data_IF_756460963384
#
_entry.id   IF_756460963384
#
_cell.length_a   1.000
_cell.length_b   1.000
_cell.length_c   1.000
_cell.angle_alpha   90.00
_cell.angle_beta   90.00
_cell.angle_gamma   90.00
#
_symmetry.space_group_name_H-M   'P 1'
#
loop_
_entity.id
_entity.type
_entity.pdbx_description
1 polymer ?
#
# COMPACT_ATOMS: atom_id res chain seq x y z
N UNK A 1 29.98 3.48 -4.91
CA UNK A 1 29.30 3.09 -4.23
C UNK A 1 28.26 2.25 -4.63
N UNK A 2 28.03 0.95 -3.28
CA UNK A 2 27.00 0.24 -3.47
C UNK A 2 25.84 0.89 -3.27
N UNK A 3 24.80 0.43 -4.42
CA UNK A 3 22.95 1.11 -4.24
C UNK A 3 22.73 -0.24 -3.11
N UNK A 4 21.77 0.74 -2.27
CA UNK A 4 21.28 -0.22 -1.26
C UNK A 4 19.59 -0.55 -1.97
N UNK A 5 19.81 -1.97 -2.09
CA UNK A 5 18.14 -2.38 -2.40
C UNK A 5 17.08 -2.85 -0.71
N UNK A 6 16.22 -2.46 -1.21
CA UNK A 6 15.25 -2.29 0.29
C UNK A 6 14.15 -3.51 -0.13
N UNK A 7 14.44 -4.12 0.92
CA UNK A 7 13.22 -5.77 1.13
C UNK A 7 11.98 -4.57 1.22
N UNK A 8 10.91 -5.14 0.86
CA UNK A 8 9.18 -4.57 0.87
C UNK A 8 9.08 -6.33 0.77
N UNK A 9 8.05 -6.37 2.16
CA UNK A 9 7.12 -7.55 2.36
C UNK A 9 5.90 -6.93 2.72
N UNK A 10 5.22 -8.09 1.64
CA UNK A 10 3.61 -7.98 1.32
C UNK A 10 3.48 -9.57 1.89
N UNK A 11 3.78 -9.79 2.72
CA UNK A 11 2.74 -11.36 3.59
C UNK A 11 1.66 -10.66 4.26
N UNK A 12 1.66 -9.62 5.00
CA UNK A 12 0.68 -9.03 5.90
C UNK A 12 -0.61 -8.65 5.30
N UNK A 13 -0.75 -8.44 3.95
CA UNK A 13 -1.54 -7.94 3.05
C UNK A 13 -1.67 -8.89 1.56
N UNK A 14 -0.70 -9.09 0.68
CA UNK A 14 -1.59 -9.70 -0.38
C UNK A 14 -1.09 -10.92 -0.01
N UNK A 15 -0.60 -11.58 0.75
CA UNK A 15 -0.43 -13.30 1.31
C UNK A 15 -2.09 -13.57 1.96
N UNK A 16 -2.37 -13.02 2.32
CA UNK A 16 -3.33 -13.46 3.29
C UNK A 16 -4.76 -13.10 2.60
N UNK A 17 -4.49 -12.75 0.90
CA UNK A 17 -5.82 -12.94 0.08
C UNK A 17 -6.08 -14.23 -0.43
N UNK A 18 -5.13 -15.22 0.12
CA UNK A 18 -4.71 -16.66 -0.69
C UNK A 18 -5.66 -17.29 1.00
N UNK A 19 -6.99 -18.22 0.12
CA UNK A 19 -7.93 -18.99 1.06
C UNK A 19 -7.30 -19.72 1.83
N UNK A 20 -7.30 -19.50 3.07
CA UNK A 20 -6.68 -20.42 4.45
C UNK A 20 -5.38 -19.59 4.80
N UNK A 21 -5.24 -18.68 4.73
CA UNK A 21 -3.91 -17.81 5.11
C UNK A 21 -4.57 -16.53 5.92
N UNK A 22 -5.21 -16.21 6.08
CA UNK A 22 -5.80 -15.31 6.93
C UNK A 22 -5.16 -15.59 8.51
N UNK A 23 -4.69 -14.54 8.90
CA UNK A 23 -4.25 -13.97 10.32
C UNK A 23 -4.92 -13.15 10.83
N UNK A 24 -5.32 -13.59 12.41
CA UNK A 24 -5.52 -12.52 13.06
C UNK A 24 -4.46 -11.44 13.86
N UNK A 25 -5.07 -9.96 14.14
CA UNK A 25 -4.29 -8.90 14.91
C UNK A 25 -3.03 -9.37 15.37
N UNK A 26 -3.17 -10.70 16.70
CA UNK A 26 -2.15 -11.13 17.09
C UNK A 26 -0.91 -11.50 16.22
N UNK A 27 -1.26 -12.73 15.51
CA UNK A 27 -0.34 -13.77 14.61
C UNK A 27 -0.03 -12.39 13.78
N UNK A 28 -0.33 -11.45 13.32
CA UNK A 28 -0.05 -10.27 12.62
C UNK A 28 1.44 -9.95 13.14
N UNK A 29 1.08 -9.40 14.46
CA UNK A 29 2.08 -8.70 15.16
C UNK A 29 3.07 -9.64 15.27
N UNK A 30 3.10 -11.07 15.87
CA UNK A 30 4.35 -11.98 15.79
C UNK A 30 5.37 -11.99 14.69
N UNK A 31 4.18 -12.24 13.24
CA UNK A 31 5.24 -11.66 11.97
C UNK A 31 5.88 -10.35 11.72
N UNK A 32 5.39 -9.48 11.72
CA UNK A 32 6.24 -8.32 11.96
C UNK A 32 7.07 -7.97 12.84
N UNK A 33 7.24 -8.76 14.03
CA UNK A 33 8.24 -8.42 14.83
C UNK A 33 9.29 -9.30 14.29
N UNK A 34 8.60 -10.50 13.87
CA UNK A 34 10.02 -11.65 13.06
C UNK A 34 10.73 -10.74 11.90
N UNK A 35 9.89 -10.24 10.77
CA UNK A 35 9.81 -9.08 9.90
C UNK A 35 11.28 -8.44 10.21
N UNK A 36 11.13 -7.97 11.24
CA UNK A 36 11.68 -6.64 11.87
C UNK A 36 13.35 -6.96 12.20
N UNK A 37 13.52 -8.08 13.04
CA UNK A 37 14.24 -9.24 13.04
C UNK A 37 15.41 -9.63 12.24
N UNK A 38 14.37 -9.88 11.57
CA UNK A 38 15.15 -10.30 9.86
C UNK A 38 15.94 -9.18 9.19
N UNK A 39 15.52 -8.04 10.04
CA UNK A 39 15.67 -6.62 8.71
C UNK A 39 14.89 -6.57 7.34
N UNK A 40 13.87 -6.74 7.25
CA UNK A 40 12.93 -6.45 6.02
C UNK A 40 12.75 -4.83 6.67
N UNK A 41 12.71 -3.80 4.97
CA UNK A 41 13.03 -2.46 4.71
C UNK A 41 11.92 -2.01 5.48
N UNK A 42 10.78 -2.71 4.49
CA UNK A 42 9.39 -2.02 5.07
C UNK A 42 8.24 -2.99 5.07
N UNK A 43 7.14 -2.95 5.83
CA UNK A 43 6.47 -3.99 5.87
C UNK A 43 4.65 -3.43 5.18
N UNK A 44 4.40 -4.01 4.65
CA UNK A 44 3.06 -3.81 3.80
C UNK A 44 1.99 -4.43 5.12
N UNK A 45 1.23 -3.47 6.16
CA UNK A 45 0.71 -4.16 7.27
C UNK A 45 -1.11 -4.40 6.92
N UNK A 46 -1.22 -4.30 5.81
CA UNK A 46 -2.77 -4.18 4.98
C UNK A 46 -3.30 -2.88 4.70
N UNK A 47 -5.04 -3.21 4.43
CA UNK A 47 -5.73 -2.20 3.92
C UNK A 47 -6.58 -1.63 4.92
N UNK A 48 -6.09 -0.37 5.58
CA UNK A 48 -7.03 -0.26 6.36
C UNK A 48 -8.62 0.33 6.24
N UNK A 49 -8.77 0.49 4.87
CA UNK A 49 -10.41 0.91 4.46
C UNK A 49 -11.11 -0.68 4.56
N UNK A 50 -10.35 -1.87 4.90
CA UNK A 50 -11.38 -3.18 4.44
C UNK A 50 -12.51 -3.80 5.08
N UNK A 51 -11.66 -3.39 5.86
CA UNK A 51 -12.37 -3.52 7.64
C UNK A 51 -11.87 -2.84 9.18
N UNK A 52 -12.87 -2.94 9.95
CA UNK A 52 -12.00 -2.48 11.16
C UNK A 52 -11.05 -3.36 11.65
N UNK A 53 -11.22 -4.92 11.25
CA UNK A 53 -10.04 -5.41 11.73
C UNK A 53 -8.67 -5.24 11.01
N UNK A 54 -8.76 -5.16 9.97
CA UNK A 54 -7.80 -4.64 8.98
C UNK A 54 -6.99 -3.10 10.00
N UNK A 55 -7.84 -2.24 10.14
CA UNK A 55 -7.92 -0.69 10.45
C UNK A 55 -6.91 -1.07 12.11
N UNK A 56 -7.37 -1.92 12.86
CA UNK A 56 -6.88 -2.06 13.99
C UNK A 56 -5.76 -2.68 14.24
N UNK A 57 -4.98 -3.36 12.94
CA UNK A 57 -4.37 -4.46 12.90
C UNK A 57 -2.94 -3.51 12.34
N UNK A 58 -2.95 -2.86 11.56
CA UNK A 58 -2.24 -1.33 11.39
C UNK A 58 -1.91 -0.68 12.17
N UNK A 59 -2.62 -0.21 13.21
CA UNK A 59 -2.55 0.44 13.81
C UNK A 59 -1.55 -0.49 15.21
N UNK A 60 -1.96 -1.84 15.43
CA UNK A 60 -1.27 -2.45 16.32
C UNK A 60 0.35 -2.79 15.83
N UNK A 61 0.22 -3.08 14.61
CA UNK A 61 1.39 -3.71 14.11
C UNK A 61 2.82 -1.90 14.00
N UNK A 62 1.58 -0.72 13.88
CA UNK A 62 2.30 0.20 13.77
C UNK A 62 3.33 0.51 15.25
N UNK A 63 2.46 0.39 16.38
CA UNK A 63 2.82 0.62 17.84
C UNK A 63 3.87 -0.96 18.13
N UNK A 64 4.33 -1.53 17.48
CA UNK A 64 5.15 -3.05 17.85
C UNK A 64 6.52 -3.16 17.67
N UNK A 65 6.22 -2.38 16.29
CA UNK A 65 7.76 -2.46 15.47
C UNK A 65 7.90 -0.61 14.91
N UNK A 66 9.02 -1.23 15.37
CA UNK A 66 10.14 0.82 15.17
C UNK A 66 11.10 0.31 14.47
N UNK A 67 11.67 -0.30 13.88
CA UNK A 67 12.51 -0.43 12.73
C UNK A 67 12.26 -0.34 11.22
N UNK A 68 11.50 -1.36 10.82
CA UNK A 68 10.99 -1.30 9.54
C UNK A 68 10.25 -0.06 8.91
N UNK A 69 9.49 0.22 7.89
CA UNK A 69 8.32 1.15 7.35
C UNK A 69 7.45 1.00 7.32
N UNK A 70 6.44 1.36 8.13
CA UNK A 70 5.39 0.36 8.09
C UNK A 70 4.11 1.25 6.70
N UNK A 71 3.94 0.03 5.98
CA UNK A 71 3.37 0.51 4.49
C UNK A 71 1.30 0.31 4.69
N UNK A 72 1.06 0.71 4.30
CA UNK A 72 -0.39 0.78 3.97
C UNK A 72 -1.04 0.80 2.37
N UNK A 73 -2.08 -0.14 2.44
CA UNK A 73 -2.49 -0.47 0.74
C UNK A 73 -3.67 0.72 1.01
N UNK A 74 -3.89 1.46 -0.47
CA UNK A 74 -4.76 2.11 -0.98
C UNK A 74 -5.06 2.03 -2.27
N UNK A 75 -6.06 2.33 -2.65
CA UNK A 75 -7.11 3.29 -3.62
C UNK A 75 -6.62 4.37 -4.17
N UNK A 76 -6.42 4.94 -5.37
CA UNK A 76 -6.25 6.07 -5.53
C UNK A 76 -7.74 6.86 -4.82
N UNK A 77 -8.06 6.96 -3.57
CA UNK A 77 -9.25 7.35 -3.41
C UNK A 77 -9.05 8.12 -2.11
N UNK A 78 -9.52 9.57 -2.03
CA UNK A 78 -9.22 10.05 -0.88
C UNK A 78 -9.56 9.45 0.81
N UNK A 79 -10.50 8.97 0.57
CA UNK A 79 -11.12 8.49 2.04
C UNK A 79 -9.79 7.14 2.21
N UNK A 80 -9.79 6.30 2.00
CA UNK A 80 -8.74 5.37 1.34
C UNK A 80 -7.21 6.14 2.27
N UNK A 81 -6.77 6.81 1.28
CA UNK A 81 -5.85 7.61 2.35
C UNK A 81 -6.14 8.46 3.47
N UNK A 82 -6.97 8.66 3.72
CA UNK A 82 -7.09 9.29 5.20
C UNK A 82 -7.88 8.00 6.29
N UNK A 83 -7.90 7.23 5.82
CA UNK A 83 -8.07 5.90 7.00
C UNK A 83 -6.58 5.33 6.80
N UNK A 84 -6.01 5.08 5.85
CA UNK A 84 -4.86 4.57 5.84
C UNK A 84 -3.71 5.74 6.31
N UNK A 85 -3.87 6.85 6.44
CA UNK A 85 -2.84 8.17 7.21
C UNK A 85 -3.31 7.85 8.84
N UNK A 86 -4.79 7.76 8.90
CA UNK A 86 -4.73 7.68 10.48
C UNK A 86 -4.72 6.25 11.25
N UNK A 87 -4.88 5.18 10.58
CA UNK A 87 -3.55 4.16 11.25
C UNK A 87 -2.25 3.71 11.20
N UNK A 88 -1.33 4.89 10.15
CA UNK A 88 -0.20 4.89 10.35
C UNK A 88 0.09 5.81 10.92
N UNK A 89 -0.43 6.48 11.99
CA UNK A 89 0.09 8.34 13.12
C UNK A 89 0.56 7.17 13.95
N UNK A 90 0.51 5.98 14.35
CA UNK A 90 1.52 5.33 15.17
C UNK A 90 2.74 4.69 14.77
N UNK A 91 3.13 4.74 13.73
CA UNK A 91 4.03 4.08 12.98
C UNK A 91 5.28 5.25 12.99
N UNK A 92 6.45 4.62 13.32
CA UNK A 92 8.03 5.49 13.61
C UNK A 92 7.88 6.27 12.12
N UNK A 93 7.73 5.36 10.95
CA UNK A 93 8.17 5.77 9.55
C UNK A 93 7.05 5.16 8.90
N UNK A 94 6.26 5.72 8.52
CA UNK A 94 4.60 5.57 7.73
C UNK A 94 4.95 5.43 6.43
N UNK A 95 4.85 4.86 5.38
CA UNK A 95 4.17 4.98 3.87
C UNK A 95 2.79 4.61 3.29
N UNK A 96 2.24 5.27 2.60
CA UNK A 96 1.39 5.47 1.73
C UNK A 96 1.52 5.17 -0.06
N UNK A 97 0.79 3.42 0.44
CA UNK A 97 0.90 2.76 -0.87
C UNK A 97 -0.61 2.80 -2.07
N UNK A 98 -0.62 3.75 -2.66
CA UNK A 98 -1.69 3.83 -2.97
C UNK A 98 -1.75 3.68 -4.56
N UNK A 99 -2.47 3.49 -5.31
CA UNK A 99 -2.65 3.30 -7.08
C UNK A 99 -4.26 2.65 -7.39
N UNK A 100 -3.78 2.86 -9.21
CA UNK A 100 -5.17 2.61 -9.40
C UNK A 100 -5.09 1.63 -11.13
N UNK A 101 -5.53 1.06 -11.27
CA UNK A 101 -5.92 -0.13 -12.47
C UNK A 101 -5.51 1.02 -13.38
N UNK A 102 -4.27 0.37 -14.25
CA UNK A 102 -3.94 1.25 -15.92
C UNK A 102 -4.38 0.29 -17.02
N UNK A 103 -4.34 -0.89 -16.83
CA UNK A 103 -5.09 -2.03 -18.03
C UNK A 103 -6.27 -1.37 -18.62
N UNK A 104 -6.23 -1.92 -19.98
CA UNK A 104 -7.80 -1.42 -20.38
C UNK A 104 -9.03 -1.77 -19.79
N UNK A 105 -8.69 -3.04 -19.45
CA UNK A 105 -10.45 -3.43 -18.65
C UNK A 105 -10.34 -2.65 -17.72
N UNK A 106 -9.46 -2.12 -16.70
CA UNK A 106 -9.46 -1.53 -15.71
C UNK A 106 -9.92 -0.05 -15.99
N UNK A 107 -9.65 0.58 -16.91
CA UNK A 107 -9.83 2.02 -16.96
C UNK A 107 -11.61 2.03 -17.74
N UNK A 108 -11.49 1.19 -19.01
CA UNK A 108 -12.62 0.75 -19.51
C UNK A 108 -14.56 0.45 -19.08
N UNK A 109 -13.94 -1.02 -18.07
CA UNK A 109 -15.03 -1.96 -17.49
C UNK A 109 -14.93 -1.72 -16.07
N UNK A 110 -13.83 -1.79 -15.60
CA UNK A 110 -13.93 -1.35 -14.08
C UNK A 110 -14.12 0.40 -13.92
N UNK A 111 -13.53 1.33 -13.87
CA UNK A 111 -13.36 2.07 -13.66
C UNK A 111 -14.34 3.70 -14.80
N UNK A 112 -14.65 3.28 -15.67
CA UNK A 112 -15.61 3.86 -16.53
C UNK A 112 -15.32 4.96 -17.08
N UNK A 113 -13.49 4.98 -17.43
CA UNK A 113 -12.97 6.35 -17.65
C UNK A 113 -11.72 6.22 -18.54
N UNK A 114 -11.01 7.22 -18.79
CA UNK A 114 -10.01 7.72 -20.47
C UNK A 114 -8.68 7.20 -19.44
N UNK A 115 -7.85 6.79 -20.36
CA UNK A 115 -6.38 6.50 -19.66
C UNK A 115 -5.82 7.89 -19.46
N UNK A 116 -6.39 9.36 -19.83
CA UNK A 116 -5.86 10.73 -19.12
C UNK A 116 -6.26 11.19 -17.98
N UNK A 117 -7.88 10.77 -17.31
CA UNK A 117 -8.26 10.76 -16.57
C UNK A 117 -7.70 10.02 -15.53
N UNK A 118 -7.63 8.86 -15.84
CA UNK A 118 -6.47 7.69 -14.75
C UNK A 118 -5.12 8.30 -14.26
N UNK A 119 -4.39 8.95 -14.98
CA UNK A 119 -3.26 9.86 -14.95
C UNK A 119 -3.74 10.48 -14.24
N UNK A 120 -4.45 11.51 -14.52
CA UNK A 120 -5.26 12.84 -13.49
C UNK A 120 -5.60 12.48 -11.95
N UNK A 121 -5.95 11.51 -12.09
CA UNK A 121 -6.97 10.79 -10.78
C UNK A 121 -5.60 10.20 -9.41
N UNK A 122 -4.97 9.39 -10.54
CA UNK A 122 -3.02 9.14 -10.08
C UNK A 122 -2.20 10.16 -9.30
N UNK A 123 -2.16 10.97 -10.09
CA UNK A 123 -1.27 12.35 -9.84
C UNK A 123 -2.03 12.74 -8.17
N UNK A 124 -3.21 13.02 -8.34
CA UNK A 124 -3.88 13.96 -7.17
C UNK A 124 -3.99 12.79 -5.78
N UNK A 125 -3.97 11.17 -6.47
CA UNK A 125 -3.82 10.81 -5.16
C UNK A 125 -3.05 10.70 -4.42
N UNK A 126 -1.34 10.70 -5.69
CA UNK A 126 -0.09 11.05 -4.72
C UNK A 126 0.11 12.25 -3.98
N UNK A 127 -0.34 12.75 -4.48
CA UNK A 127 -0.22 14.73 -4.37
C UNK A 127 -1.35 14.73 -2.52
N UNK A 128 -2.13 14.11 -2.58
CA UNK A 128 -3.02 13.99 -1.34
C UNK A 128 -2.58 13.26 -0.40
N UNK A 129 -1.93 11.81 -0.90
CA UNK A 129 -1.27 11.14 0.25
C UNK A 129 -0.29 11.83 1.12
N UNK A 130 0.97 12.81 0.15
CA UNK A 130 1.65 13.54 0.43
C UNK A 130 1.54 14.45 1.63
N UNK A 131 0.33 14.69 1.87
CA UNK A 131 -0.13 15.92 2.47
C UNK A 131 -0.18 14.92 4.34
N UNK A 132 0.01 13.69 4.21
CA UNK A 132 -0.03 13.07 5.18
C UNK A 132 0.99 12.33 6.17
N UNK A 133 2.09 11.75 4.87
CA UNK A 133 3.69 10.95 4.87
C UNK A 133 4.27 11.67 4.47
N UNK A 134 5.89 11.65 4.25
CA UNK A 134 6.27 12.28 3.48
C UNK A 134 6.88 10.90 2.70
N UNK A 135 7.13 9.25 2.94
CA UNK A 135 6.59 8.53 1.91
C UNK A 135 5.79 8.22 1.31
N UNK A 136 5.85 8.13 0.28
CA UNK A 136 4.64 7.93 -0.44
C UNK A 136 4.77 6.78 -1.85
N UNK A 137 4.27 5.49 -2.13
CA UNK A 137 4.69 4.49 -3.09
C UNK A 137 3.48 4.34 -3.88
N UNK A 138 3.45 4.71 -5.30
CA UNK A 138 2.70 4.07 -6.00
C UNK A 138 2.45 3.03 -7.16
N UNK A 139 1.51 2.48 -7.04
CA UNK A 139 1.37 0.92 -7.98
C UNK A 139 0.34 1.44 -9.28
N UNK A 140 0.33 0.62 -10.66
CA UNK A 140 -0.16 0.41 -11.60
C UNK A 140 -0.92 -0.66 -11.29
N UNK A 141 -1.94 -0.76 -10.78
CA UNK A 141 -3.06 -2.34 -10.97
C UNK A 141 -2.89 -2.44 -12.04
N UNK A 142 -3.12 -3.88 -12.34
CA UNK A 142 -2.46 -5.27 -13.77
C UNK A 142 -1.70 -4.17 -14.86
N UNK A 143 -0.29 -3.88 -14.09
CA UNK A 143 0.92 -3.62 -15.29
C UNK A 143 0.93 -4.51 -16.12
N UNK A 144 0.84 -5.79 -15.68
CA UNK A 144 1.50 -6.83 -16.84
C UNK A 144 0.80 -6.51 -17.71
N UNK A 145 -0.57 -5.92 -18.10
CA UNK A 145 -2.11 -6.16 -19.28
C UNK A 145 -1.84 -4.75 -19.56
N UNK A 146 -1.09 -3.65 -19.12
CA UNK A 146 -0.97 -2.43 -19.77
C UNK A 146 0.06 -2.14 -20.46
N UNK A 147 -0.22 -1.30 -21.73
CA UNK A 147 0.42 -0.96 -22.62
C UNK A 147 1.66 -0.48 -22.54
N UNK A 148 2.72 -0.37 -22.46
CA UNK A 148 4.03 0.06 -21.96
C UNK A 148 4.06 1.45 -22.01
N UNK A 149 4.23 2.02 -23.19
CA UNK A 149 4.13 3.36 -23.16
C UNK A 149 3.35 4.32 -22.25
N UNK A 150 1.93 4.14 -21.96
CA UNK A 150 0.98 4.35 -21.03
C UNK A 150 1.28 3.95 -19.23
N UNK A 151 1.98 2.94 -19.30
CA UNK A 151 2.43 2.10 -18.46
C UNK A 151 3.76 3.68 -17.53
N UNK A 152 4.55 3.54 -18.55
CA UNK A 152 5.98 4.35 -18.36
C UNK A 152 5.15 6.04 -18.41
N UNK A 153 4.04 6.44 -18.75
CA UNK A 153 3.41 7.54 -18.28
C UNK A 153 2.70 8.10 -17.43
N UNK A 154 2.05 6.65 -16.76
CA UNK A 154 1.63 6.82 -15.08
C UNK A 154 2.38 6.95 -14.03
N UNK A 155 3.62 6.49 -14.60
CA UNK A 155 4.70 5.80 -13.05
C UNK A 155 5.36 6.69 -13.71
#
# INVERSE_FOLDING_TARGET
MREKVYIFDTTLRDAEQVPGCQLNTIEKIEVARQFEKLGVDIIEAGFPISSPGDFNSVVEISKAVTVPTICALTRAVKKDIEVAAEALKFAKRGRIHTGIGTSWYHIHEKLNSTPDEIVGRAVEAVKYARRFVDDVEFYAEDAGRTEEEYLARVV
#
